data_IF_437646517055
#
_entry.id   IF_437646517055
#
_cell.length_a   1.000
_cell.length_b   1.000
_cell.length_c   1.000
_cell.angle_alpha   90.00
_cell.angle_beta   90.00
_cell.angle_gamma   90.00
#
_symmetry.space_group_name_H-M   'P 1'
#
loop_
_entity.id
_entity.type
_entity.pdbx_description
1 polymer ?
#
# COMPACT_ATOMS: atom_id res chain seq x y z
N UNK A 1 -12.07 -38.37 4.27
CA UNK A 1 -13.26 -37.54 3.96
C UNK A 1 -13.96 -36.17 3.66
N UNK A 2 -14.60 -36.28 2.26
CA UNK A 2 -14.82 -34.90 1.79
C UNK A 2 -16.04 -34.40 2.00
N UNK A 3 -16.41 -33.91 3.05
CA UNK A 3 -17.77 -32.93 3.38
C UNK A 3 -17.63 -31.67 4.40
N UNK A 4 -16.87 -30.81 3.97
CA UNK A 4 -17.20 -29.25 4.39
C UNK A 4 -17.12 -27.96 3.48
N UNK A 5 -17.35 -28.64 1.98
CA UNK A 5 -17.16 -27.67 0.89
C UNK A 5 -18.13 -27.23 0.47
N UNK A 6 -19.54 -27.57 0.75
CA UNK A 6 -20.75 -27.33 0.02
C UNK A 6 -21.44 -26.36 0.86
N UNK A 7 -21.23 -25.30 1.79
CA UNK A 7 -21.83 -25.08 2.46
C UNK A 7 -21.61 -23.21 2.33
N UNK A 8 -20.60 -22.80 1.20
CA UNK A 8 -20.12 -21.59 0.72
C UNK A 8 -20.79 -20.48 -0.03
N UNK A 9 -21.57 -22.03 -0.61
CA UNK A 9 -21.86 -21.46 -2.36
C UNK A 9 -23.26 -20.69 -2.46
N UNK A 10 -23.95 -20.30 -1.11
CA UNK A 10 -25.70 -19.63 -1.17
C UNK A 10 -25.55 -18.15 -0.82
N UNK A 11 -24.64 -17.62 -0.30
CA UNK A 11 -24.74 -16.20 -0.03
C UNK A 11 -24.97 -14.96 -0.68
N UNK A 12 -23.43 -15.07 -2.05
CA UNK A 12 -22.85 -14.00 -2.38
C UNK A 12 -23.69 -13.61 -4.16
N UNK A 13 -25.39 -14.58 -4.27
CA UNK A 13 -25.92 -14.03 -5.44
C UNK A 13 -26.75 -12.41 -4.86
N UNK A 14 -26.45 -11.50 -4.58
CA UNK A 14 -26.90 -9.96 -4.51
C UNK A 14 -27.86 -9.78 -5.84
N UNK A 15 -28.85 -9.84 -6.41
CA UNK A 15 -29.11 -9.26 -8.06
C UNK A 15 -28.64 -7.98 -8.19
N UNK A 16 -28.03 -8.04 -9.36
CA UNK A 16 -28.03 -6.56 -10.31
C UNK A 16 -29.15 -5.88 -9.90
N UNK A 17 -28.86 -4.46 -9.62
CA UNK A 17 -29.94 -3.57 -9.29
C UNK A 17 -29.64 -2.70 -8.13
N UNK A 18 -28.51 -2.15 -7.64
CA UNK A 18 -28.10 -1.35 -6.52
C UNK A 18 -26.64 -1.27 -7.13
N UNK A 19 -26.22 -0.14 -7.23
CA UNK A 19 -24.88 0.52 -7.62
C UNK A 19 -24.06 0.43 -6.07
N UNK A 20 -23.20 -0.52 -6.43
CA UNK A 20 -22.34 -1.10 -5.35
C UNK A 20 -21.23 0.25 -4.88
N UNK A 21 -21.03 0.40 -3.62
CA UNK A 21 -20.55 1.59 -3.38
C UNK A 21 -18.86 1.08 -3.41
N UNK A 22 -18.05 2.47 -3.19
CA UNK A 22 -16.70 1.94 -2.61
C UNK A 22 -16.08 1.20 -1.65
N UNK A 23 -16.83 1.27 -0.63
CA UNK A 23 -16.60 0.69 0.80
C UNK A 23 -17.35 -1.25 0.31
N UNK A 24 -18.47 -1.50 -0.53
CA UNK A 24 -18.53 -2.83 -0.69
C UNK A 24 -17.58 -3.35 -1.73
N UNK A 25 -17.28 -2.72 -2.83
CA UNK A 25 -15.84 -3.44 -3.47
C UNK A 25 -14.70 -3.87 -2.32
N UNK A 26 -15.01 -2.63 -1.22
CA UNK A 26 -13.42 -3.04 -0.77
C UNK A 26 -13.69 -4.02 0.10
N UNK A 27 -14.46 -3.94 0.97
CA UNK A 27 -15.36 -5.53 1.52
C UNK A 27 -15.24 -6.99 0.89
N UNK A 28 -15.68 -6.42 0.10
CA UNK A 28 -15.72 -7.88 -0.92
C UNK A 28 -14.14 -8.26 -1.27
N UNK A 29 -13.81 -7.46 -1.74
CA UNK A 29 -12.17 -7.88 -2.41
C UNK A 29 -11.45 -7.87 -0.83
N UNK A 30 -11.36 -7.32 -0.20
CA UNK A 30 -10.88 -8.06 0.90
C UNK A 30 -10.87 -8.96 1.80
N UNK A 31 -12.31 -9.50 1.85
CA UNK A 31 -12.78 -11.21 2.10
C UNK A 31 -11.87 -11.95 1.24
N UNK A 32 -12.03 -11.76 -0.46
CA UNK A 32 -11.65 -12.61 -1.32
C UNK A 32 -9.82 -12.97 -0.82
N UNK A 33 -9.37 -12.11 -0.12
CA UNK A 33 -7.48 -11.59 -0.36
C UNK A 33 -7.44 -12.54 0.43
N UNK A 34 -7.73 -12.28 1.50
CA UNK A 34 -8.09 -12.84 2.57
C UNK A 34 -7.81 -14.66 2.67
N UNK A 35 -9.23 -14.75 2.31
CA UNK A 35 -9.15 -16.71 1.50
C UNK A 35 -8.36 -17.00 1.04
N UNK A 36 -7.75 -16.22 -0.10
CA UNK A 36 -6.19 -16.49 -1.33
C UNK A 36 -5.10 -16.78 -0.25
N UNK A 37 -4.84 -15.63 0.64
CA UNK A 37 -4.20 -15.16 1.39
C UNK A 37 -3.71 -17.03 2.06
N UNK A 38 -4.51 -16.93 3.00
CA UNK A 38 -4.85 -18.66 3.52
C UNK A 38 -4.58 -19.55 2.95
N UNK A 39 -5.16 -19.25 1.85
CA UNK A 39 -4.76 -20.81 0.72
C UNK A 39 -3.65 -20.93 0.31
N UNK A 40 -2.83 -19.76 -0.24
CA UNK A 40 -1.49 -19.90 -0.79
C UNK A 40 -0.51 -20.36 0.95
N UNK A 41 -0.87 -20.02 1.89
CA UNK A 41 -0.07 -19.96 2.99
C UNK A 41 -0.10 -21.51 3.14
N UNK A 42 -1.17 -22.20 3.12
CA UNK A 42 -1.45 -23.77 3.34
C UNK A 42 -0.58 -24.37 2.10
N UNK A 43 -0.50 -24.02 0.71
CA UNK A 43 0.04 -24.53 0.17
C UNK A 43 1.18 -24.63 -0.18
N UNK A 44 2.02 -23.15 -0.02
CA UNK A 44 3.35 -22.93 -0.38
C UNK A 44 4.28 -22.75 0.80
N UNK A 45 3.76 -22.54 2.19
CA UNK A 45 4.57 -22.29 3.08
C UNK A 45 4.19 -23.90 4.29
N UNK A 46 5.43 -24.66 4.33
CA UNK A 46 5.33 -26.21 4.51
C UNK A 46 5.93 -25.67 5.99
N UNK A 47 6.50 -25.29 6.48
CA UNK A 47 6.81 -24.82 8.00
C UNK A 47 5.99 -24.03 8.86
N UNK A 48 5.57 -24.90 10.07
CA UNK A 48 3.98 -24.36 10.52
C UNK A 48 4.56 -23.18 11.71
N UNK A 49 5.70 -23.24 11.90
CA UNK A 49 5.91 -22.24 12.87
C UNK A 49 6.13 -20.80 11.80
N UNK A 50 6.44 -21.22 10.62
CA UNK A 50 6.39 -19.99 9.63
C UNK A 50 4.72 -19.53 9.78
N UNK A 51 3.87 -20.15 9.11
CA UNK A 51 2.72 -20.27 8.86
C UNK A 51 2.29 -19.10 9.74
N UNK A 52 2.12 -19.61 11.21
CA UNK A 52 1.93 -18.71 12.69
C UNK A 52 2.37 -18.00 12.39
N UNK A 53 3.39 -17.23 12.59
CA UNK A 53 3.92 -15.87 12.49
C UNK A 53 3.56 -15.06 11.17
N UNK A 54 3.07 -15.37 10.26
CA UNK A 54 2.64 -14.56 8.98
C UNK A 54 0.84 -14.46 9.53
N UNK A 55 0.51 -15.62 9.81
CA UNK A 55 -0.64 -15.43 10.60
C UNK A 55 -1.14 -14.37 11.29
N UNK A 56 -0.04 -14.42 12.52
CA UNK A 56 0.05 -13.46 13.86
C UNK A 56 0.10 -12.14 12.89
N UNK A 57 0.69 -11.80 12.26
CA UNK A 57 1.02 -10.49 11.46
C UNK A 57 -0.18 -9.94 10.91
N UNK A 58 -0.87 -11.12 9.73
CA UNK A 58 -2.37 -10.88 9.33
C UNK A 58 -3.04 -10.38 10.63
N UNK A 59 -2.96 -10.71 11.85
CA UNK A 59 -3.97 -10.53 12.65
C UNK A 59 -5.06 -12.03 13.29
N UNK A 60 -4.64 -13.00 12.30
CA UNK A 60 -5.13 -14.31 12.89
C UNK A 60 -5.01 -15.25 13.48
N UNK A 61 -3.45 -14.94 14.12
CA UNK A 61 -3.37 -15.95 15.16
C UNK A 61 -2.74 -14.93 16.29
N UNK A 62 -2.51 -15.84 17.51
CA UNK A 62 -2.30 -15.07 18.80
C UNK A 62 -0.85 -14.77 18.94
N UNK A 63 -0.04 -14.42 19.67
CA UNK A 63 1.39 -13.90 20.21
C UNK A 63 2.33 -15.25 19.97
N UNK A 64 1.27 -16.40 20.23
CA UNK A 64 2.15 -17.95 20.59
C UNK A 64 2.23 -18.79 19.10
N UNK A 65 1.74 -17.90 18.30
CA UNK A 65 1.51 -18.19 16.49
C UNK A 65 0.45 -19.29 16.34
N UNK A 66 -0.48 -19.36 17.20
CA UNK A 66 -1.58 -20.35 17.30
C UNK A 66 -2.55 -19.71 16.54
N UNK A 67 -3.93 -20.42 15.58
CA UNK A 67 -4.54 -19.53 14.93
C UNK A 67 -5.71 -19.27 15.94
N UNK A 68 -6.16 -18.22 16.13
CA UNK A 68 -7.65 -17.60 16.53
C UNK A 68 -8.93 -18.01 15.82
N UNK A 69 -9.77 -18.14 17.19
CA UNK A 69 -11.06 -18.16 15.79
C UNK A 69 -11.54 -17.25 15.33
N UNK A 70 -12.25 -17.14 14.30
CA UNK A 70 -12.50 -16.22 13.33
C UNK A 70 -13.22 -15.18 14.21
N UNK A 71 -14.14 -14.80 15.17
CA UNK A 71 -14.38 -13.81 15.94
C UNK A 71 -13.15 -13.22 16.55
N UNK A 72 -12.69 -13.67 17.15
CA UNK A 72 -10.75 -13.51 17.81
C UNK A 72 -10.24 -12.70 16.39
N UNK A 73 -10.25 -12.73 15.30
CA UNK A 73 -9.52 -12.36 14.56
C UNK A 73 -9.11 -10.99 14.43
N UNK A 74 -7.98 -10.07 14.49
CA UNK A 74 -8.13 -8.94 14.37
C UNK A 74 -8.34 -8.18 12.84
N UNK A 75 -8.85 -7.21 12.74
CA UNK A 75 -9.09 -6.83 10.89
C UNK A 75 -7.61 -6.45 10.67
N UNK A 76 -7.07 -6.97 9.10
CA UNK A 76 -6.61 -6.37 8.50
C UNK A 76 -6.15 -5.60 8.12
N UNK A 77 -5.35 -4.98 7.51
CA UNK A 77 -5.28 -3.70 6.31
C UNK A 77 -6.49 -3.55 5.55
N UNK A 78 -6.56 -2.51 4.68
CA UNK A 78 -7.83 -2.05 4.66
C UNK A 78 -7.39 -2.32 2.88
N UNK A 79 -6.21 -3.71 2.51
CA UNK A 79 -6.53 -4.25 1.13
C UNK A 79 -6.94 -3.47 0.14
N UNK A 80 -5.93 -1.87 0.16
CA UNK A 80 -5.65 -1.05 -0.80
C UNK A 80 -5.26 -1.29 -1.95
N UNK A 81 -4.12 -1.96 -2.08
CA UNK A 81 -3.07 -2.28 -3.13
C UNK A 81 -4.00 -3.51 -4.03
N UNK A 82 -4.42 -4.69 -3.28
CA UNK A 82 -5.57 -5.43 -4.27
C UNK A 82 -6.53 -4.99 -5.05
N UNK A 83 -7.44 -4.42 -3.70
CA UNK A 83 -8.25 -3.20 -4.16
C UNK A 83 -8.11 -2.41 -5.73
N UNK A 84 -7.03 -2.08 -5.79
CA UNK A 84 -6.78 -1.08 -6.87
C UNK A 84 -6.62 -2.15 -8.20
N UNK A 85 -5.92 -3.15 -7.90
CA UNK A 85 -5.73 -3.86 -9.27
C UNK A 85 -6.79 -4.78 -9.64
N UNK A 86 -7.62 -4.78 -8.55
CA UNK A 86 -9.05 -5.52 -9.15
C UNK A 86 -9.96 -4.69 -9.89
N UNK A 87 -10.10 -3.46 -9.26
CA UNK A 87 -10.68 -2.43 -9.91
C UNK A 87 -10.39 -1.97 -11.26
N UNK A 88 -8.95 -2.23 -10.99
CA UNK A 88 -8.22 -1.44 -12.88
C UNK A 88 -8.37 -2.95 -13.92
N UNK A 89 -8.02 -4.01 -13.42
CA UNK A 89 -8.68 -5.32 -14.09
C UNK A 89 -10.23 -5.20 -14.49
N UNK A 90 -11.21 -5.29 -13.50
CA UNK A 90 -12.61 -5.09 -13.66
C UNK A 90 -12.95 -4.30 -15.08
N UNK A 91 -12.11 -2.83 -14.70
CA UNK A 91 -12.46 -1.65 -15.24
C UNK A 91 -11.92 -1.69 -16.91
N UNK A 92 -11.10 -2.44 -16.94
CA UNK A 92 -10.64 -2.44 -18.04
C UNK A 92 -11.54 -3.14 -19.17
N UNK A 93 -11.51 -4.72 -17.88
CA UNK A 93 -12.30 -5.78 -19.22
C UNK A 93 -13.62 -4.93 -19.12
N UNK A 94 -14.36 -4.23 -17.96
CA UNK A 94 -16.01 -3.85 -18.93
C UNK A 94 -15.51 -3.20 -20.05
N UNK A 95 -14.59 -2.30 -20.35
CA UNK A 95 -13.92 -0.90 -22.12
C UNK A 95 -14.25 -2.01 -22.92
N UNK A 96 -14.17 -3.83 -22.42
CA UNK A 96 -13.62 -4.29 -23.63
C UNK A 96 -15.17 -5.05 -23.90
N UNK A 97 -16.04 -4.83 -23.22
CA UNK A 97 -17.38 -5.81 -23.49
C UNK A 97 -17.86 -6.79 -22.71
N UNK A 98 -16.81 -7.31 -21.87
CA UNK A 98 -16.69 -8.28 -21.05
C UNK A 98 -17.63 -8.13 -19.29
N UNK A 99 -18.57 -9.07 -19.35
CA UNK A 99 -19.52 -8.94 -18.33
C UNK A 99 -18.39 -9.12 -16.79
N UNK A 100 -18.80 -8.34 -15.66
CA UNK A 100 -18.32 -8.00 -14.11
C UNK A 100 -17.73 -9.14 -13.83
N UNK A 101 -18.33 -10.29 -14.05
CA UNK A 101 -18.17 -11.51 -13.22
C UNK A 101 -16.75 -12.56 -12.79
N UNK A 102 -15.80 -11.86 -13.67
CA UNK A 102 -14.82 -13.14 -13.81
C UNK A 102 -13.84 -12.67 -13.35
N UNK A 103 -13.63 -12.35 -11.87
CA UNK A 103 -12.13 -11.64 -11.46
C UNK A 103 -11.29 -12.73 -11.21
N UNK A 104 -11.73 -14.08 -11.15
CA UNK A 104 -10.90 -14.52 -9.99
C UNK A 104 -9.37 -14.69 -11.16
N UNK A 105 -9.64 -14.57 -12.44
CA UNK A 105 -7.77 -14.73 -12.90
C UNK A 105 -7.14 -13.27 -12.24
N UNK A 106 -7.30 -12.56 -11.57
CA UNK A 106 -6.77 -11.86 -11.07
C UNK A 106 -6.23 -11.61 -9.68
N UNK A 107 -6.88 -12.47 -9.34
CA UNK A 107 -6.92 -12.80 -7.85
C UNK A 107 -5.51 -13.07 -7.45
N UNK A 108 -4.82 -13.79 -7.88
CA UNK A 108 -3.73 -14.42 -7.68
C UNK A 108 -2.41 -13.11 -7.40
N UNK A 109 -2.65 -12.69 -8.69
CA UNK A 109 -1.74 -11.22 -8.63
C UNK A 109 -2.01 -10.20 -7.69
N UNK A 110 -2.93 -9.42 -7.34
CA UNK A 110 -3.55 -9.04 -6.21
C UNK A 110 -3.34 -9.63 -4.62
N UNK A 111 -3.31 -10.85 -4.47
CA UNK A 111 -3.04 -11.65 -3.41
C UNK A 111 -1.48 -11.37 -3.42
N UNK A 112 -0.33 -11.43 -4.42
CA UNK A 112 0.55 -11.44 -4.77
C UNK A 112 0.93 -9.73 -3.89
N UNK A 113 0.56 -8.83 -4.65
CA UNK A 113 0.68 -7.51 -3.88
C UNK A 113 0.71 -7.25 -2.78
N UNK A 114 -0.53 -8.14 -1.72
CA UNK A 114 -0.55 -7.42 -0.48
C UNK A 114 0.64 -8.38 0.08
N UNK A 115 0.96 -9.92 -0.14
CA UNK A 115 2.14 -10.47 0.61
C UNK A 115 3.14 -9.60 0.23
N UNK A 116 3.83 -8.95 -0.91
CA UNK A 116 5.09 -8.33 -0.86
C UNK A 116 4.77 -6.54 -0.46
N UNK A 117 3.45 -6.33 -0.44
CA UNK A 117 3.49 -5.20 0.91
C UNK A 117 3.52 -5.61 2.50
N UNK A 118 3.02 -6.61 2.78
CA UNK A 118 3.60 -7.33 4.12
C UNK A 118 4.67 -7.54 4.55
N UNK A 119 5.47 -7.98 3.30
CA UNK A 119 6.70 -8.22 3.78
C UNK A 119 7.49 -7.29 4.30
N UNK A 120 7.69 -6.35 3.45
CA UNK A 120 7.68 -4.66 3.55
C UNK A 120 7.77 -4.26 4.97
N UNK A 121 6.50 -4.49 5.41
CA UNK A 121 6.17 -3.94 6.66
C UNK A 121 6.46 -4.74 7.84
N UNK A 122 7.06 -5.87 7.56
CA UNK A 122 7.56 -6.83 8.85
C UNK A 122 9.04 -6.31 8.94
N UNK A 123 9.50 -6.08 7.54
CA UNK A 123 11.26 -5.88 7.70
C UNK A 123 11.40 -4.27 8.19
N UNK A 124 10.42 -3.20 7.63
CA UNK A 124 10.32 -1.47 8.24
C UNK A 124 10.23 -1.71 9.29
N UNK A 125 9.74 -2.87 10.47
CA UNK A 125 9.30 -2.74 11.54
C UNK A 125 10.95 -3.18 12.37
N UNK A 126 11.58 -4.21 11.68
CA UNK A 126 12.77 -4.57 12.10
C UNK A 126 13.93 -3.25 11.91
N UNK A 127 13.52 -2.12 10.73
CA UNK A 127 14.66 -1.43 10.57
C UNK A 127 14.15 -0.10 11.37
N UNK A 128 12.98 0.14 11.54
CA UNK A 128 12.30 1.48 11.85
C UNK A 128 12.15 0.94 13.56
N UNK A 129 12.71 0.24 14.44
CA UNK A 129 12.55 -0.24 15.39
C UNK A 129 11.51 -0.47 16.11
N UNK A 130 10.10 -0.07 15.34
CA UNK A 130 8.97 -0.07 15.66
C UNK A 130 8.42 -1.63 16.65
N UNK A 131 8.14 -1.20 17.96
CA UNK A 131 7.73 -2.44 19.18
C UNK A 131 6.14 -2.72 18.95
N UNK A 132 5.42 -1.85 17.88
CA UNK A 132 3.99 -1.90 18.00
C UNK A 132 3.25 -1.72 16.15
N UNK A 133 2.57 -2.75 16.29
CA UNK A 133 2.36 -2.07 14.55
C UNK A 133 0.33 -2.43 15.25
N UNK A 134 -0.17 -1.23 14.28
CA UNK A 134 -1.75 -1.55 14.58
C UNK A 134 -2.27 -2.02 16.13
N UNK A 135 -1.67 -1.31 17.14
CA UNK A 135 -1.61 -1.41 18.45
C UNK A 135 -1.15 -3.01 19.30
N UNK A 136 -0.54 -4.06 18.12
CA UNK A 136 0.24 -5.35 18.68
C UNK A 136 1.39 -5.07 18.30
N UNK A 137 2.46 -6.16 19.26
CA UNK A 137 3.49 -6.07 19.39
C UNK A 137 3.75 -6.94 18.06
N UNK A 138 5.05 -6.52 17.30
CA UNK A 138 5.60 -6.63 15.97
C UNK A 138 6.23 -7.93 16.01
N UNK A 139 6.00 -8.92 14.88
CA UNK A 139 6.81 -9.76 14.63
C UNK A 139 8.02 -9.86 15.48
N UNK A 140 8.84 -8.80 15.16
CA UNK A 140 10.39 -8.87 15.33
C UNK A 140 10.22 -8.85 17.24
N UNK A 141 9.25 -8.17 17.81
CA UNK A 141 9.47 -8.18 19.00
C UNK A 141 8.87 -9.09 19.55
N UNK A 142 8.38 -10.00 19.02
CA UNK A 142 8.32 -11.67 19.94
C UNK A 142 8.84 -12.69 19.61
N UNK A 143 9.60 -12.57 17.97
CA UNK A 143 10.53 -13.51 17.83
C UNK A 143 11.86 -13.36 17.36
N UNK A 144 12.36 -11.89 17.66
CA UNK A 144 13.74 -11.49 16.94
C UNK A 144 13.69 -11.09 16.16
N UNK A 145 14.96 -10.51 15.22
CA UNK A 145 15.03 -9.86 14.56
C UNK A 145 15.29 -11.06 13.30
N UNK A 146 16.30 -11.73 13.57
CA UNK A 146 16.39 -12.76 12.44
C UNK A 146 15.24 -14.03 12.08
N UNK A 147 14.61 -14.13 13.42
CA UNK A 147 13.48 -15.13 12.93
C UNK A 147 11.91 -13.85 11.97
N UNK A 148 11.84 -12.65 12.27
CA UNK A 148 11.15 -11.44 11.68
C UNK A 148 11.85 -11.69 10.32
N UNK A 149 13.00 -11.44 9.40
CA UNK A 149 13.68 -11.53 9.16
C UNK A 149 13.53 -12.90 7.74
N UNK A 150 13.63 -13.72 8.53
CA UNK A 150 12.70 -15.32 7.99
C UNK A 150 11.37 -15.01 7.09
N UNK A 151 10.56 -14.73 8.43
CA UNK A 151 9.01 -14.55 7.77
C UNK A 151 8.76 -13.66 7.18
N UNK A 152 9.37 -12.13 6.96
CA UNK A 152 9.69 -11.23 5.41
C UNK A 152 9.77 -11.88 4.49
N UNK A 153 11.06 -13.07 4.04
CA UNK A 153 11.83 -13.35 3.14
C UNK A 153 10.42 -14.94 2.90
N UNK A 154 10.08 -15.07 3.74
CA UNK A 154 8.84 -16.46 3.28
C UNK A 154 7.60 -15.29 2.57
N UNK A 155 7.26 -14.50 3.34
CA UNK A 155 5.19 -13.85 2.79
C UNK A 155 6.84 -13.31 0.87
N UNK A 156 7.85 -12.72 1.18
CA UNK A 156 8.12 -12.42 -0.33
C UNK A 156 8.28 -13.36 -1.36
N UNK A 157 9.04 -14.90 -1.13
CA UNK A 157 8.47 -16.11 -2.28
C UNK A 157 7.28 -16.28 -2.11
N UNK A 158 6.39 -16.66 -1.05
CA UNK A 158 4.67 -16.81 -1.69
C UNK A 158 4.23 -15.59 -2.21
N UNK A 159 4.71 -14.60 -2.21
CA UNK A 159 3.83 -13.68 -3.78
C UNK A 159 4.18 -13.81 -4.81
N UNK A 160 5.23 -14.74 -5.17
CA UNK A 160 5.35 -15.01 -6.15
C UNK A 160 5.04 -16.36 -6.86
N UNK A 161 4.89 -16.90 -5.58
CA UNK A 161 4.54 -18.67 -5.88
C UNK A 161 2.94 -18.60 -6.03
N UNK A 162 2.21 -17.41 -5.67
CA UNK A 162 0.59 -17.50 -5.54
C UNK A 162 0.62 -16.73 -7.09
N UNK A 163 1.08 -15.79 -7.50
CA UNK A 163 1.29 -15.53 -9.15
C UNK A 163 1.60 -16.69 -10.01
N UNK A 164 2.37 -18.07 -9.79
CA UNK A 164 2.57 -18.94 -10.33
C UNK A 164 1.42 -20.14 -10.28
N UNK A 165 0.92 -20.23 -8.72
CA UNK A 165 -0.06 -22.06 -8.71
C UNK A 165 -1.29 -21.76 -9.59
N UNK A 166 -1.55 -20.35 -10.38
CA UNK A 166 -2.76 -21.06 -11.29
C UNK A 166 -2.44 -21.08 -12.71
N UNK A 167 -0.91 -20.73 -13.03
CA UNK A 167 -0.52 -20.78 -14.60
C UNK A 167 -0.25 -22.44 -14.26
N UNK A 168 -0.06 -23.42 -13.52
CA UNK A 168 -0.40 -25.16 -13.66
C UNK A 168 -1.66 -25.52 -13.56
N UNK A 169 -2.91 -24.85 -13.82
CA UNK A 169 -3.86 -24.93 -14.82
C UNK A 169 -4.36 -24.44 -15.85
N UNK A 170 -4.42 -25.62 -16.99
CA UNK A 170 -4.10 -25.69 -19.19
C UNK A 170 -5.08 -24.17 -19.03
N UNK A 171 -4.90 -23.65 -19.86
CA UNK A 171 -5.40 -23.09 -20.59
C UNK A 171 -4.69 -20.96 -20.00
N UNK A 172 -4.76 -20.98 -18.50
CA UNK A 172 -4.77 -19.86 -17.89
C UNK A 172 -3.38 -19.10 -18.01
N UNK A 173 -2.58 -18.56 -19.22
CA UNK A 173 -1.25 -18.40 -18.93
C UNK A 173 -0.95 -17.27 -19.27
N UNK A 174 -1.77 -16.38 -20.17
CA UNK A 174 -1.30 -15.20 -20.66
C UNK A 174 -1.36 -13.99 -19.74
N UNK A 175 -0.04 -13.70 -19.92
CA UNK A 175 -0.13 -12.17 -19.20
C UNK A 175 0.58 -12.57 -17.70
N UNK A 176 0.46 -13.59 -16.96
CA UNK A 176 1.31 -14.15 -16.06
C UNK A 176 2.53 -13.74 -15.98
N UNK A 177 3.76 -14.21 -16.46
CA UNK A 177 4.99 -13.58 -16.60
C UNK A 177 5.59 -12.03 -16.80
N UNK A 178 4.43 -11.26 -17.15
CA UNK A 178 4.72 -10.09 -17.07
C UNK A 178 4.22 -9.40 -16.15
N UNK A 179 3.09 -9.38 -15.28
CA UNK A 179 2.67 -9.08 -14.18
C UNK A 179 3.95 -9.61 -12.96
N UNK A 180 4.66 -10.74 -13.24
CA UNK A 180 5.43 -11.29 -12.48
C UNK A 180 7.01 -10.40 -12.44
N UNK A 181 6.95 -10.17 -13.90
CA UNK A 181 8.07 -9.24 -14.14
C UNK A 181 7.68 -7.49 -13.69
N UNK A 182 6.56 -7.39 -13.40
CA UNK A 182 6.28 -5.31 -12.71
C UNK A 182 6.22 -6.16 -11.65
N UNK A 183 6.06 -7.15 -11.32
CA UNK A 183 6.22 -7.24 -9.38
C UNK A 183 7.38 -7.33 -8.87
N UNK A 184 8.31 -7.79 -9.46
CA UNK A 184 9.53 -8.05 -9.50
C UNK A 184 10.45 -6.89 -9.16
N UNK A 185 10.07 -6.05 -10.82
CA UNK A 185 10.42 -4.59 -10.63
C UNK A 185 10.12 -3.67 -9.67
N UNK A 186 9.05 -3.65 -9.57
CA UNK A 186 8.40 -3.14 -8.18
C UNK A 186 9.20 -2.96 -6.90
N UNK A 187 9.62 -4.34 -6.85
CA UNK A 187 10.27 -5.18 -5.23
C UNK A 187 11.66 -4.61 -5.42
N UNK A 188 12.31 -4.52 -6.25
CA UNK A 188 13.67 -3.76 -6.22
C UNK A 188 13.24 -2.00 -6.28
N UNK A 189 12.65 -1.67 -6.29
CA UNK A 189 12.14 -0.08 -6.68
C UNK A 189 12.10 0.43 -5.19
N UNK A 190 10.98 -0.81 -4.40
CA UNK A 190 10.62 -0.42 -3.22
C UNK A 190 11.69 -0.07 -2.36
N UNK A 191 12.64 -1.81 -2.53
CA UNK A 191 14.43 -1.67 -1.98
C UNK A 191 15.00 -0.76 -1.97
N UNK A 192 15.16 -0.03 -3.29
CA UNK A 192 15.98 1.27 -3.61
C UNK A 192 15.70 2.11 -2.65
N UNK A 193 14.05 2.33 -3.05
CA UNK A 193 13.83 3.42 -2.03
C UNK A 193 14.09 3.48 -0.19
N UNK A 194 13.87 2.37 -0.01
CA UNK A 194 13.72 2.06 1.59
C UNK A 194 14.84 2.46 2.08
N UNK A 195 15.95 1.84 1.09
CA UNK A 195 17.04 2.45 0.95
C UNK A 195 17.95 3.72 1.21
N UNK A 196 17.12 4.69 0.49
CA UNK A 196 17.42 5.76 0.47
C UNK A 196 16.67 6.45 1.64
N UNK A 197 15.10 5.86 1.91
CA UNK A 197 14.77 6.37 3.43
C UNK A 197 15.35 6.29 4.68
N UNK A 198 16.00 5.21 4.85
CA UNK A 198 17.20 4.81 5.75
C UNK A 198 18.29 6.02 5.67
N UNK A 199 19.19 6.01 4.57
CA UNK A 199 19.88 7.06 4.51
C UNK A 199 19.97 8.32 4.83
N UNK A 200 18.47 9.12 4.30
CA UNK A 200 18.23 10.28 4.78
C UNK A 200 18.07 10.40 6.14
N UNK A 201 17.86 9.31 7.48
CA UNK A 201 18.12 9.72 8.84
C UNK A 201 19.31 10.60 8.96
N UNK A 202 20.73 9.98 8.32
CA UNK A 202 22.01 10.72 8.62
C UNK A 202 22.35 11.51 7.63
N UNK A 203 21.92 12.04 6.90
CA UNK A 203 22.12 13.34 5.75
C UNK A 203 21.59 14.49 6.02
N UNK A 204 22.18 15.52 6.11
CA UNK A 204 21.59 16.89 6.30
C UNK A 204 21.19 17.49 4.84
N UNK A 205 21.69 17.33 3.49
CA UNK A 205 21.60 17.23 1.99
C UNK A 205 20.47 17.16 1.64
N UNK A 206 19.52 16.30 2.25
CA UNK A 206 18.38 16.03 1.52
C UNK A 206 17.80 16.83 1.05
N UNK A 207 16.97 16.98 0.16
CA UNK A 207 16.57 17.59 -0.88
C UNK A 207 14.98 17.46 -1.45
N UNK A 208 14.31 18.39 -2.00
CA UNK A 208 12.50 17.86 -1.93
C UNK A 208 12.66 17.08 -3.11
N UNK A 209 13.51 17.27 -3.99
CA UNK A 209 13.46 16.17 -5.41
C UNK A 209 13.67 14.85 -4.78
N UNK A 210 14.93 14.33 -3.87
CA UNK A 210 15.38 13.58 -3.50
C UNK A 210 14.49 12.39 -2.64
N UNK A 211 13.52 13.59 -1.51
CA UNK A 211 12.81 12.75 -1.41
C UNK A 211 11.10 12.27 -2.31
N UNK A 212 10.96 13.23 -3.48
CA UNK A 212 10.56 12.43 -4.53
C UNK A 212 10.77 10.86 -5.12
N UNK A 213 12.18 10.98 -5.11
CA UNK A 213 12.67 9.64 -5.99
C UNK A 213 12.16 8.64 -5.21
N UNK A 214 13.06 8.94 -3.43
CA UNK A 214 12.51 7.84 -2.78
C UNK A 214 10.99 7.69 -2.38
N UNK A 215 9.82 8.55 -2.50
CA UNK A 215 8.78 8.06 -2.10
C UNK A 215 7.87 7.02 -3.35
N UNK A 216 8.42 7.94 -4.84
CA UNK A 216 8.49 6.95 -6.01
C UNK A 216 8.71 5.54 -5.94
N UNK A 217 10.21 5.45 -5.16
CA UNK A 217 10.73 3.85 -5.04
C UNK A 217 9.47 3.26 -3.58
N UNK A 218 10.17 3.82 -2.78
CA UNK A 218 9.54 3.19 -1.38
C UNK A 218 7.82 3.17 -1.58
N UNK A 219 6.92 3.89 -1.98
CA UNK A 219 5.53 3.69 -1.81
C UNK A 219 4.99 3.84 -3.32
N UNK A 220 5.01 4.39 -4.58
CA UNK A 220 4.56 4.73 -5.47
C UNK A 220 4.99 3.68 -6.82
N UNK A 221 6.08 2.83 -6.32
CA UNK A 221 5.90 1.84 -7.07
C UNK A 221 5.51 0.50 -7.09
N UNK A 222 4.94 0.18 -6.08
CA UNK A 222 3.84 -1.32 -5.65
C UNK A 222 2.48 -0.51 -6.43
N UNK A 223 1.71 0.74 -5.98
CA UNK A 223 0.92 1.12 -6.32
C UNK A 223 0.94 1.35 -7.53
N UNK A 224 1.44 1.60 -8.88
CA UNK A 224 2.02 1.73 -10.18
C UNK A 224 2.13 0.11 -10.57
N UNK A 225 2.41 -0.74 -9.69
CA UNK A 225 2.40 -2.59 -9.95
C UNK A 225 1.55 -2.92 -10.15
N UNK A 226 0.45 -2.45 -9.29
CA UNK A 226 -1.03 -2.56 -8.94
C UNK A 226 -2.01 -2.41 -10.09
N UNK A 227 -2.19 -0.95 -10.19
CA UNK A 227 -2.74 -0.37 -11.20
C UNK A 227 -2.59 -1.13 -12.79
N UNK A 228 -1.23 -0.57 -13.27
CA UNK A 228 -0.96 -1.58 -14.37
C UNK A 228 -0.82 -3.18 -14.52
N UNK A 229 -0.76 -4.00 -13.54
CA UNK A 229 -0.51 -5.24 -13.07
C UNK A 229 -2.29 -5.83 -13.52
N UNK A 230 -2.79 -5.26 -12.71
CA UNK A 230 -4.32 -5.13 -13.16
C UNK A 230 -5.00 -4.89 -14.14
N UNK A 231 -4.77 -4.07 -14.99
CA UNK A 231 -5.29 -3.48 -16.16
C UNK A 231 -4.05 -4.51 -17.35
N UNK A 232 -3.28 -5.12 -17.18
CA UNK A 232 -2.46 -5.41 -18.20
C UNK A 232 -2.69 -7.18 -18.14
N UNK A 233 -3.12 -7.66 -17.25
CA UNK A 233 -4.00 -8.98 -17.01
C UNK A 233 -5.36 -8.91 -18.01
N UNK A 234 -6.12 -7.80 -17.55
CA UNK A 234 -7.63 -7.44 -18.11
C UNK A 234 -7.46 -7.81 -20.01
N UNK A 235 -6.31 -7.06 -20.11
CA UNK A 235 -5.89 -6.88 -21.49
C UNK A 235 -4.97 -8.49 -22.17
N UNK A 236 -5.22 -9.42 -21.68
CA UNK A 236 -4.21 -10.41 -21.54
C UNK A 236 -2.77 -10.41 -21.78
N UNK A 237 -2.49 -10.13 -21.70
CA UNK A 237 -0.71 -9.50 -21.22
C UNK A 237 -0.63 -9.16 -22.83
N UNK A 238 -0.95 -8.15 -23.23
CA UNK A 238 -0.86 -7.49 -24.61
C UNK A 238 0.07 -6.01 -23.89
N UNK A 239 1.40 -6.32 -23.91
CA UNK A 239 1.85 -5.20 -23.11
C UNK A 239 1.80 -3.66 -23.83
N UNK A 240 1.76 -4.04 -25.57
CA UNK A 240 1.42 -2.82 -26.31
C UNK A 240 0.15 -2.07 -26.16
N UNK A 241 -0.61 -2.80 -25.03
CA UNK A 241 -1.85 -1.69 -24.74
C UNK A 241 -2.28 0.03 -24.74
N UNK A 242 -2.63 0.63 -25.53
CA UNK A 242 -2.77 1.77 -25.56
C UNK A 242 -2.73 2.57 -24.12
N UNK A 243 -3.86 2.09 -23.89
CA UNK A 243 -4.29 1.89 -22.00
C UNK A 243 -3.27 2.20 -20.88
N UNK A 244 -1.99 1.44 -21.16
CA UNK A 244 -1.58 0.81 -19.91
C UNK A 244 -0.36 1.73 -19.77
N UNK A 245 0.00 2.66 -20.13
CA UNK A 245 1.15 3.62 -19.78
C UNK A 245 -0.07 4.77 -18.42
N UNK A 246 -1.52 4.88 -19.55
CA UNK A 246 -2.47 5.66 -18.17
C UNK A 246 -2.64 5.22 -16.90
N UNK A 247 -2.65 3.89 -16.71
CA UNK A 247 -3.07 2.92 -15.42
C UNK A 247 -1.95 3.02 -14.54
N UNK A 248 -0.13 3.03 -15.30
CA UNK A 248 0.73 2.97 -14.52
C UNK A 248 0.67 4.71 -13.79
N UNK A 249 0.91 6.06 -14.93
CA UNK A 249 0.76 6.79 -14.24
C UNK A 249 -0.51 7.15 -13.45
N UNK A 250 -1.16 6.54 -13.86
CA UNK A 250 -2.71 7.07 -12.10
C UNK A 250 -2.26 5.99 -10.80
N UNK A 251 -1.52 4.98 -10.88
CA UNK A 251 -0.98 4.67 -9.96
C UNK A 251 0.43 5.20 -9.31
N UNK A 252 0.82 5.71 -9.72
CA UNK A 252 2.32 5.86 -9.95
C UNK A 252 1.74 7.46 -9.27
N UNK A 253 1.11 8.26 -9.24
CA UNK A 253 0.47 9.32 -9.04
C UNK A 253 -0.12 9.16 -7.73
N UNK A 254 -1.40 8.53 -7.55
CA UNK A 254 -1.78 8.31 -6.46
C UNK A 254 -1.00 7.56 -5.89
N UNK A 255 0.58 6.74 -5.39
CA UNK A 255 1.21 6.69 -4.48
C UNK A 255 2.23 7.90 -3.92
N UNK A 256 2.59 8.85 -4.98
CA UNK A 256 3.03 9.96 -4.36
C UNK A 256 1.99 10.96 -3.62
N UNK A 257 0.90 10.71 -4.26
CA UNK A 257 -0.03 12.02 -2.95
C UNK A 257 -0.50 10.82 -1.89
N UNK A 258 -0.29 9.71 -1.85
CA UNK A 258 -1.21 8.83 -0.96
C UNK A 258 0.43 9.19 0.49
N UNK A 259 1.85 9.07 0.06
CA UNK A 259 2.69 9.06 0.53
C UNK A 259 2.90 10.71 1.52
N UNK A 260 2.69 11.27 0.92
CA UNK A 260 2.66 13.01 0.87
C UNK A 260 2.10 13.16 2.05
N UNK A 261 0.77 12.54 1.85
CA UNK A 261 -0.38 12.50 2.49
C UNK A 261 -0.28 12.23 4.12
N UNK A 262 0.18 10.85 4.35
CA UNK A 262 0.94 9.87 5.20
C UNK A 262 1.82 10.82 6.03
N UNK A 263 2.40 11.27 5.54
CA UNK A 263 3.37 12.70 6.23
C UNK A 263 2.98 13.49 6.82
N UNK A 264 2.20 13.85 6.13
CA UNK A 264 1.10 15.13 6.75
C UNK A 264 0.34 14.38 8.17
N UNK A 265 -0.09 13.29 8.16
CA UNK A 265 -0.65 12.98 9.46
C UNK A 265 0.39 12.13 9.93
N UNK A 266 1.80 12.18 10.02
CA UNK A 266 2.61 11.63 10.74
C UNK A 266 3.17 12.99 11.49
N UNK A 267 2.77 14.22 10.84
CA UNK A 267 3.15 15.06 12.07
C UNK A 267 1.80 15.80 12.56
N UNK A 268 1.01 16.46 11.85
CA UNK A 268 -0.69 16.44 12.35
C UNK A 268 -1.58 15.68 12.91
N UNK A 269 -1.53 14.36 12.50
CA UNK A 269 -2.67 13.82 12.57
C UNK A 269 -3.22 13.32 14.01
N UNK A 270 -3.93 12.71 13.92
CA UNK A 270 -5.08 12.47 16.04
C UNK A 270 -4.46 11.48 16.10
N UNK A 271 -4.33 10.43 17.16
CA UNK A 271 -4.59 9.23 17.52
C UNK A 271 -5.20 8.33 17.07
N UNK A 272 -6.31 8.73 17.26
CA UNK A 272 -7.41 8.16 16.70
C UNK A 272 -7.87 7.62 15.40
N UNK A 273 -7.02 8.97 14.65
CA UNK A 273 -7.09 8.64 12.95
C UNK A 273 -5.78 8.07 12.30
N UNK A 274 -4.47 7.93 13.34
CA UNK A 274 -3.20 6.90 12.66
C UNK A 274 -3.25 6.04 13.40
N UNK A 275 -3.91 5.68 14.72
CA UNK A 275 -3.52 5.10 15.84
C UNK A 275 -2.08 5.08 16.32
N UNK A 276 -1.52 5.91 16.13
CA UNK A 276 -0.20 6.34 16.50
C UNK A 276 -0.28 7.97 17.37
N UNK A 277 0.69 7.80 18.13
CA UNK A 277 0.89 9.21 19.01
C UNK A 277 1.52 10.33 18.22
N UNK A 278 0.53 11.33 18.23
CA UNK A 278 0.92 12.51 17.12
C UNK A 278 2.18 13.13 17.27
N UNK A 279 2.81 13.65 16.24
CA UNK A 279 3.93 14.23 15.84
C UNK A 279 5.47 13.35 15.78
N UNK A 280 4.52 11.43 15.58
CA UNK A 280 5.43 10.42 15.71
C UNK A 280 6.91 10.88 14.60
N UNK A 281 6.71 11.41 13.37
CA UNK A 281 7.45 11.82 12.80
C UNK A 281 8.60 12.66 13.00
N UNK A 282 8.54 14.04 13.76
CA UNK A 282 9.02 14.77 14.54
C UNK A 282 10.21 14.32 15.39
N UNK A 283 9.42 13.37 16.19
CA UNK A 283 10.22 12.24 17.16
C UNK A 283 11.36 11.49 16.52
N UNK A 284 10.96 10.81 16.02
CA UNK A 284 12.13 10.68 14.80
C UNK A 284 12.78 11.30 13.70
N UNK A 285 12.77 12.27 13.60
CA UNK A 285 12.85 13.39 12.83
C UNK A 285 13.09 13.15 11.54
N UNK A 286 12.52 12.35 11.39
CA UNK A 286 11.99 12.23 9.78
C UNK A 286 12.20 13.37 8.71
N UNK A 287 13.07 13.39 7.67
CA UNK A 287 12.98 13.98 7.00
C UNK A 287 11.80 14.03 5.70
N UNK A 288 10.68 14.39 6.12
CA UNK A 288 9.29 14.41 5.54
C UNK A 288 9.13 15.42 4.74
N UNK A 289 7.80 15.43 3.58
CA UNK A 289 8.01 16.62 3.00
C UNK A 289 7.62 17.73 3.35
N UNK A 290 6.83 18.04 4.56
CA UNK A 290 6.82 18.92 5.12
C UNK A 290 7.79 19.72 5.66
N UNK A 291 8.64 18.72 6.23
CA UNK A 291 9.96 19.44 6.82
C UNK A 291 10.81 19.95 5.75
N UNK A 292 10.73 19.37 4.80
CA UNK A 292 11.78 19.70 3.87
C UNK A 292 11.54 21.12 3.03
N UNK A 293 10.21 21.26 3.08
CA UNK A 293 9.87 22.62 3.00
C UNK A 293 9.86 23.65 3.56
N UNK A 294 9.65 23.50 4.88
CA UNK A 294 10.13 24.24 5.57
C UNK A 294 11.91 24.47 5.82
N UNK A 295 12.64 23.85 5.84
CA UNK A 295 13.39 23.95 5.32
C UNK A 295 14.27 25.15 4.82
N UNK A 296 13.18 25.06 3.23
CA UNK A 296 13.51 25.84 2.11
C UNK A 296 12.86 27.18 2.80
N UNK A 297 11.96 27.05 2.72
CA UNK A 297 10.70 28.24 2.85
C UNK A 297 11.51 29.29 4.69
N UNK A 298 12.25 28.53 5.28
CA UNK A 298 12.14 29.04 6.70
C UNK A 298 13.37 30.51 6.81
N UNK A 299 13.21 31.57 7.45
CA UNK A 299 14.13 32.21 7.88
C UNK A 299 15.43 31.90 7.86
N UNK A 300 16.69 32.41 7.67
CA UNK A 300 17.88 32.02 8.14
C UNK A 300 17.84 31.52 9.47
N UNK A 301 17.47 32.12 10.79
CA UNK A 301 17.51 31.86 12.17
C UNK A 301 16.24 30.24 12.68
N UNK A 302 15.64 30.29 12.06
CA UNK A 302 14.33 29.29 11.75
C UNK A 302 15.09 27.45 11.40
N UNK A 303 15.53 28.22 10.38
CA UNK A 303 16.54 27.00 9.44
C UNK A 303 17.39 26.57 10.30
N UNK A 304 18.36 27.43 10.75
CA UNK A 304 19.70 26.96 11.51
C UNK A 304 18.94 26.08 12.82
N UNK A 305 17.75 26.91 13.32
CA UNK A 305 17.19 26.19 14.52
C UNK A 305 16.64 24.61 14.21
N UNK A 306 15.96 24.35 13.13
CA UNK A 306 15.44 23.35 12.70
C UNK A 306 16.29 22.51 12.33
N UNK A 307 17.21 22.78 11.17
CA UNK A 307 18.27 21.80 10.82
C UNK A 307 19.35 21.39 12.30
N UNK A 308 19.45 21.90 13.47
CA UNK A 308 20.51 21.86 14.78
C UNK A 308 19.44 20.88 15.20
N UNK A 309 18.01 20.92 15.60
CA UNK A 309 17.10 19.96 16.03
C UNK A 309 17.02 18.55 15.64
N UNK A 310 17.09 18.79 13.96
CA UNK A 310 16.97 17.22 13.26
C UNK A 310 19.15 16.78 13.56
N UNK A 311 19.76 17.44 13.71
CA UNK A 311 20.89 16.99 13.81
C UNK A 311 21.26 16.21 14.78
N UNK A 312 20.34 16.23 15.86
CA UNK A 312 20.40 15.88 17.20
C UNK A 312 20.75 14.28 17.42
N UNK A 313 21.19 13.61 18.48
CA UNK A 313 21.37 11.99 18.45
C UNK A 313 20.64 11.54 19.37
N UNK A 314 20.42 12.52 20.31
CA UNK A 314 19.56 12.23 21.81
C UNK A 314 17.62 12.50 21.11
N UNK A 315 16.81 12.20 21.57
CA UNK A 315 15.25 12.03 21.51
C UNK A 315 15.00 13.60 22.22
N UNK A 316 14.11 14.07 21.50
CA UNK A 316 13.45 15.75 21.24
C UNK A 316 12.74 15.34 22.58
N UNK A 317 13.16 17.05 23.49
CA UNK A 317 12.18 16.86 24.81
C UNK A 317 10.80 17.66 24.24
N UNK A 318 9.90 17.45 24.80
CA UNK A 318 8.33 18.41 24.17
C UNK A 318 8.62 19.88 23.80
N UNK A 319 9.58 20.76 24.70
CA UNK A 319 9.79 21.87 24.03
C UNK A 319 10.52 21.72 22.75
N UNK A 320 11.40 20.53 22.59
CA UNK A 320 12.02 20.70 21.34
C UNK A 320 10.57 20.11 20.10
N UNK A 321 10.13 19.36 20.03
CA UNK A 321 8.62 19.28 19.30
C UNK A 321 7.72 19.96 19.09
N UNK A 322 7.46 21.05 20.15
CA UNK A 322 7.21 21.85 20.09
C UNK A 322 7.55 23.10 19.12
N UNK A 323 8.61 23.69 19.66
CA UNK A 323 9.52 24.32 18.43
C UNK A 323 9.70 23.91 17.14
N UNK A 324 9.95 22.80 17.33
CA UNK A 324 9.76 21.99 15.78
C UNK A 324 8.09 22.38 14.86
N UNK A 325 7.10 22.43 15.66
CA UNK A 325 5.94 22.97 14.96
C UNK A 325 5.81 23.66 15.21
N UNK A 326 6.29 25.08 15.74
CA UNK A 326 5.88 26.08 15.50
C UNK A 326 7.07 26.78 14.21
N UNK A 327 8.12 26.19 13.74
CA UNK A 327 8.93 26.62 12.80
C UNK A 327 7.80 25.96 11.39
N UNK A 328 7.37 24.34 11.63
CA UNK A 328 6.46 24.21 10.50
C UNK A 328 5.30 24.83 10.30
N UNK A 329 4.61 25.46 11.43
CA UNK A 329 2.93 26.62 11.05
C UNK A 329 3.80 28.00 10.52
N UNK A 330 5.02 28.53 11.01
CA UNK A 330 5.49 29.49 10.35
C UNK A 330 5.73 29.60 9.32
N UNK A 331 6.38 28.19 8.49
CA UNK A 331 6.69 27.83 6.50
C UNK A 331 5.08 28.14 6.74
N UNK A 332 4.13 27.63 6.75
CA UNK A 332 2.62 26.98 6.29
C UNK A 332 3.33 25.47 5.87
N UNK A 333 4.26 24.57 6.23
CA UNK A 333 4.40 23.74 5.71
C UNK A 333 3.44 22.69 5.61
N UNK A 334 2.37 22.33 6.25
CA UNK A 334 1.31 21.61 5.92
C UNK A 334 0.64 21.73 4.92
N UNK A 335 0.33 23.30 4.59
CA UNK A 335 -0.85 23.86 3.47
C UNK A 335 0.02 23.47 2.21
N UNK A 336 1.47 23.52 2.36
CA UNK A 336 2.84 23.68 1.24
C UNK A 336 2.67 22.32 1.01
N UNK A 337 2.56 21.21 1.92
CA UNK A 337 2.55 19.74 1.71
C UNK A 337 1.24 19.15 0.90
N UNK A 338 0.13 19.88 1.47
CA UNK A 338 -1.01 19.13 1.25
C UNK A 338 -1.18 19.69 -0.75
N UNK A 339 -0.69 21.33 -0.89
CA UNK A 339 -0.72 21.07 -2.09
C UNK A 339 -0.03 20.48 -3.47
N UNK A 340 0.77 19.87 -2.79
CA UNK A 340 1.91 18.64 -3.61
C UNK A 340 0.75 17.13 -3.29
N UNK A 341 0.21 17.02 -2.46
CA UNK A 341 -0.71 15.94 -2.57
C UNK A 341 -1.95 16.31 -3.65
N UNK A 342 -2.69 17.58 -3.32
CA UNK A 342 -3.83 17.97 -3.99
C UNK A 342 -2.95 17.40 -6.03
N UNK A 343 -1.79 17.58 -5.76
CA UNK A 343 -1.16 18.15 -7.47
C UNK A 343 -1.55 16.87 -8.04
N UNK A 344 -0.68 15.59 -6.90
CA UNK A 344 -0.87 14.81 -7.55
C UNK A 344 -1.74 13.69 -7.81
N UNK A 345 -3.05 14.10 -6.51
CA UNK A 345 -4.61 13.88 -6.72
C UNK A 345 -5.12 13.92 -8.58
N UNK A 346 -4.92 15.45 -8.77
CA UNK A 346 -5.46 15.99 -9.88
C UNK A 346 -3.97 14.69 -11.19
N UNK A 347 -3.52 14.55 -10.93
CA UNK A 347 -2.75 14.06 -12.08
C UNK A 347 -3.23 12.89 -12.21
N UNK A 348 -3.06 12.38 -10.82
CA UNK A 348 -3.89 10.83 -10.71
C UNK A 348 -5.69 10.49 -11.69
N UNK A 349 -6.35 11.41 -11.18
CA UNK A 349 -7.65 11.36 -11.63
C UNK A 349 -7.65 12.05 -13.38
N UNK A 350 -6.90 12.64 -13.82
CA UNK A 350 -6.57 12.83 -14.78
C UNK A 350 -6.17 11.85 -15.97
N UNK A 351 -4.93 10.71 -15.42
CA UNK A 351 -4.28 9.33 -15.57
C UNK A 351 -5.37 8.44 -15.94
N UNK A 352 -6.40 8.47 -14.73
CA UNK A 352 -7.63 7.60 -14.77
C UNK A 352 -8.54 7.62 -15.98
N UNK A 353 -8.91 9.22 -16.17
CA UNK A 353 -10.01 9.90 -17.25
C UNK A 353 -9.26 9.39 -18.64
N UNK A 354 -7.59 9.24 -19.23
CA UNK A 354 -6.99 8.75 -20.00
C UNK A 354 -7.00 7.34 -20.28
N UNK A 355 -6.78 6.60 -19.12
CA UNK A 355 -7.40 4.78 -19.22
C UNK A 355 -8.46 4.72 -19.80
N UNK A 356 -9.65 5.59 -18.69
CA UNK A 356 -11.29 4.98 -18.94
C UNK A 356 -11.53 5.34 -20.76
N UNK A 357 -10.84 6.13 -21.25
CA UNK A 357 -11.14 7.01 -22.85
C UNK A 357 -11.66 8.26 -22.69
N UNK A 358 -11.86 8.78 -21.80
CA UNK A 358 -12.84 10.30 -21.53
C UNK A 358 -13.57 9.88 -20.68
N UNK A 359 -13.88 11.26 -19.49
CA UNK A 359 -14.77 11.30 -18.55
C UNK A 359 -16.12 10.62 -18.42
N UNK A 360 -16.84 10.75 -19.70
CA UNK A 360 -18.16 9.80 -19.54
C UNK A 360 -17.78 8.58 -19.22
N UNK A 361 -16.84 8.07 -20.17
CA UNK A 361 -16.67 6.64 -20.18
C UNK A 361 -15.97 6.16 -18.60
N UNK A 362 -15.52 7.07 -17.48
CA UNK A 362 -15.13 7.10 -16.43
C UNK A 362 -16.17 6.92 -15.71
N UNK A 363 -17.22 7.75 -15.98
CA UNK A 363 -18.85 8.12 -15.17
C UNK A 363 -19.60 6.34 -15.13
N UNK A 364 -19.46 5.95 -16.77
CA UNK A 364 -20.47 4.83 -16.91
C UNK A 364 -19.62 3.85 -16.49
N UNK A 365 -18.44 3.45 -16.04
CA UNK A 365 -17.95 2.25 -15.68
C UNK A 365 -17.52 2.02 -14.30
N UNK A 366 -18.50 1.47 -13.50
CA UNK A 366 -18.56 1.17 -12.19
C UNK A 366 -17.33 1.18 -11.13
N UNK A 367 -16.62 0.38 -11.80
CA UNK A 367 -15.01 0.13 -10.94
C UNK A 367 -14.31 1.23 -11.72
N UNK A 368 -14.50 1.83 -12.67
CA UNK A 368 -13.44 3.47 -12.87
C UNK A 368 -14.13 4.32 -11.48
N UNK A 369 -14.89 4.22 -11.94
CA UNK A 369 -15.72 5.60 -10.84
C UNK A 369 -15.72 5.31 -9.72
N UNK A 370 -15.47 3.98 -8.92
CA UNK A 370 -14.66 3.63 -7.74
C UNK A 370 -13.34 4.22 -7.28
N UNK A 371 -12.68 4.04 -8.54
CA UNK A 371 -11.27 4.40 -8.72
C UNK A 371 -11.01 5.81 -8.34
N UNK A 372 -11.80 6.41 -8.96
CA UNK A 372 -12.20 8.11 -8.57
C UNK A 372 -12.00 8.24 -7.32
N UNK A 373 -13.42 7.89 -6.89
CA UNK A 373 -13.73 7.94 -5.19
C UNK A 373 -12.73 7.56 -4.22
N UNK A 374 -11.86 6.49 -4.59
CA UNK A 374 -10.54 5.95 -3.93
C UNK A 374 -9.54 7.43 -3.94
N UNK A 375 -9.28 7.59 -4.96
CA UNK A 375 -8.17 8.45 -5.23
C UNK A 375 -8.87 10.35 -4.40
N UNK A 376 -9.79 10.39 -4.40
CA UNK A 376 -10.52 11.44 -3.52
C UNK A 376 -10.22 11.08 -2.10
N UNK A 377 -10.70 9.96 -2.13
CA UNK A 377 -10.37 9.43 -0.63
C UNK A 377 -8.61 9.24 0.43
N UNK A 378 -8.38 9.09 -0.85
CA UNK A 378 -6.36 8.74 -0.61
C UNK A 378 -5.66 10.40 -0.49
N UNK A 379 -6.41 11.33 -1.05
CA UNK A 379 -5.87 13.05 -1.36
C UNK A 379 -6.40 13.56 -0.49
N UNK A 380 -7.47 14.04 0.19
CA UNK A 380 -8.35 14.87 0.82
C UNK A 380 -8.08 13.85 2.85
N UNK A 381 -7.91 12.33 2.88
CA UNK A 381 -8.46 11.98 3.64
C UNK A 381 -7.78 12.49 4.95
N UNK A 382 -9.19 13.16 6.07
CA UNK A 382 -8.31 13.89 6.95
C UNK A 382 -8.53 12.97 8.04
N UNK A 383 -8.56 11.63 8.12
CA UNK A 383 -8.34 10.21 9.10
C UNK A 383 -9.61 9.30 8.98
#
# INVERSE_FOLDING_TARGET
>A
MPAALDSLDSTAHRTAGSASTLQDYLAAYAARIDAEIALVLEAEVEDPWLRGAISYHFGWAGTDFVPLPAAQRAAGGKRLRPALSLLCYQGARRRQGWAADESDDAIPFATALELVHNYSLIHDDIMDRDLLRRGRPTVWSICGKAQAINVGNCLHAAAFAACLGRQRAPGNGTGVGDVIAALATASLQMTGGQRQDLMFETRDDVTVDMYFQMIAGKTAALTTCATYGGALLAYTGARAHPALPAYAEFGRELGMGFQIRDDILGIWGMESQTGKPSGGDIRRRKKSLPVLLALQEASPGARARLGALYAMTTDLTGDQESDVRSILEECRAQALAQRHADLHGQRALSALTNAAGGADALRDNPFLAALEQLTGFVTTRTG
#
